data_IF_505557636822
#
_entry.id   IF_505557636822
#
_cell.length_a   1.000
_cell.length_b   1.000
_cell.length_c   1.000
_cell.angle_alpha   90.00
_cell.angle_beta   90.00
_cell.angle_gamma   90.00
#
_symmetry.space_group_name_H-M   'P 1'
#
loop_
_entity.id
_entity.type
_entity.pdbx_description
1 polymer ?
#
# COMPACT_ATOMS: atom_id res chain seq x y z
N UNK A 1 1.30 -19.07 -9.44
CA UNK A 1 0.25 -18.41 -9.14
C UNK A 1 0.21 -17.22 -8.48
N UNK A 2 -0.55 -15.93 -9.51
CA UNK A 2 -0.14 -15.03 -8.71
C UNK A 2 -1.07 -14.94 -7.55
N UNK A 3 -0.57 -14.04 -6.37
CA UNK A 3 -1.34 -13.35 -5.69
C UNK A 3 -2.83 -13.05 -5.32
N UNK A 4 -3.00 -12.49 -6.81
CA UNK A 4 -4.29 -12.27 -7.71
C UNK A 4 -5.46 -13.80 -7.84
N UNK A 5 -4.92 -14.38 -7.72
CA UNK A 5 -5.58 -15.77 -7.91
C UNK A 5 -6.21 -16.13 -6.83
N UNK A 6 -5.23 -16.19 -5.73
CA UNK A 6 -5.17 -16.54 -4.82
C UNK A 6 -6.62 -16.19 -3.76
N UNK A 7 -6.69 -14.50 -4.22
CA UNK A 7 -7.22 -14.09 -3.68
C UNK A 7 -8.86 -14.11 -4.28
N UNK A 8 -8.64 -14.02 -5.42
CA UNK A 8 -10.17 -14.49 -5.77
C UNK A 8 -10.50 -15.52 -5.58
N UNK A 9 -10.35 -16.79 -5.47
CA UNK A 9 -9.96 -17.99 -4.98
C UNK A 9 -10.93 -17.69 -3.35
N UNK A 10 -10.17 -16.98 -2.62
CA UNK A 10 -10.35 -16.77 -1.24
C UNK A 10 -11.61 -16.35 -0.63
N UNK A 11 -11.57 -14.85 -1.62
CA UNK A 11 -12.94 -14.27 -1.06
C UNK A 11 -14.22 -14.68 -2.31
N UNK A 12 -14.65 -15.62 -2.62
CA UNK A 12 -15.58 -16.07 -3.80
C UNK A 12 -15.64 -17.08 -2.99
N UNK A 13 -14.81 -17.89 -2.05
CA UNK A 13 -15.31 -19.11 -1.91
C UNK A 13 -15.19 -20.17 -2.95
N UNK A 14 -14.23 -19.92 -4.05
CA UNK A 14 -14.58 -20.92 -4.97
C UNK A 14 -13.16 -22.05 -4.59
N UNK A 15 -13.71 -23.20 -4.30
CA UNK A 15 -12.85 -24.66 -3.95
C UNK A 15 -12.21 -24.40 -5.02
N UNK A 16 -10.67 -24.77 -4.85
CA UNK A 16 -9.54 -25.41 -5.65
C UNK A 16 -9.34 -26.44 -6.64
N UNK A 17 -10.40 -26.99 -6.69
CA UNK A 17 -11.08 -27.98 -7.42
C UNK A 17 -11.65 -27.59 -8.46
N UNK A 18 -11.90 -26.53 -8.69
CA UNK A 18 -12.81 -25.89 -10.22
C UNK A 18 -11.56 -25.21 -10.83
N UNK A 19 -10.83 -24.72 -10.13
CA UNK A 19 -9.75 -24.00 -11.15
C UNK A 19 -8.78 -24.72 -11.81
N UNK A 20 -9.00 -24.39 -13.51
CA UNK A 20 -8.03 -25.45 -14.30
C UNK A 20 -6.69 -24.94 -14.23
N UNK A 21 -5.55 -25.20 -13.39
CA UNK A 21 -4.22 -25.18 -13.01
C UNK A 21 -4.01 -24.13 -14.19
N UNK A 22 -3.45 -22.81 -14.28
CA UNK A 22 -2.91 -21.80 -15.18
C UNK A 22 -3.54 -20.97 -16.37
N UNK A 23 -4.99 -21.60 -16.47
CA UNK A 23 -6.18 -20.53 -17.33
C UNK A 23 -5.96 -19.46 -17.06
N UNK A 24 -5.74 -18.99 -15.29
CA UNK A 24 -6.42 -17.77 -14.82
C UNK A 24 -5.26 -16.98 -15.10
N UNK A 25 -4.10 -17.16 -15.51
CA UNK A 25 -2.78 -16.53 -15.23
C UNK A 25 -2.82 -15.31 -16.66
N UNK A 26 -3.68 -15.56 -17.51
CA UNK A 26 -3.96 -14.65 -18.71
C UNK A 26 -4.73 -13.31 -18.10
N UNK A 27 -5.40 -13.50 -17.22
CA UNK A 27 -6.38 -12.11 -16.17
C UNK A 27 -5.61 -11.80 -15.58
N UNK A 28 -4.04 -11.83 -14.79
CA UNK A 28 -3.19 -11.26 -14.02
C UNK A 28 -2.66 -10.15 -14.99
N UNK A 29 -3.05 -8.84 -13.96
CA UNK A 29 -1.88 -7.81 -14.35
C UNK A 29 -0.49 -7.69 -14.42
N UNK A 30 -0.31 -7.48 -15.84
CA UNK A 30 1.03 -7.62 -16.00
C UNK A 30 1.79 -6.15 -14.94
N UNK A 31 1.64 -5.38 -14.33
CA UNK A 31 2.25 -4.35 -13.73
C UNK A 31 1.63 -3.75 -12.15
N UNK A 32 0.79 -4.87 -12.41
CA UNK A 32 0.01 -4.71 -10.79
C UNK A 32 -0.31 -3.82 -10.33
N UNK A 33 -1.18 -2.91 -11.21
CA UNK A 33 -1.92 -1.41 -11.25
C UNK A 33 -3.26 -1.58 -11.87
N UNK A 34 -4.68 -1.72 -11.15
CA UNK A 34 -5.57 -2.28 -11.99
C UNK A 34 -6.61 -0.85 -11.38
N UNK A 35 -7.05 0.09 -12.55
CA UNK A 35 -7.75 1.39 -12.02
C UNK A 35 -9.47 0.79 -11.84
N UNK A 36 -10.35 1.23 -11.15
CA UNK A 36 -11.88 1.30 -10.90
C UNK A 36 -12.54 1.34 -11.76
N UNK A 37 -12.26 2.77 -12.17
CA UNK A 37 -11.92 3.57 -13.68
C UNK A 37 -11.36 2.76 -15.13
N UNK A 38 -11.78 3.05 -16.10
CA UNK A 38 -11.15 3.02 -17.34
C UNK A 38 -10.30 4.42 -17.66
N UNK A 39 -9.04 3.70 -17.65
CA UNK A 39 -7.49 4.34 -17.60
C UNK A 39 -6.91 4.24 -18.51
N UNK A 40 -6.34 4.50 -19.37
CA UNK A 40 -5.54 4.45 -20.36
C UNK A 40 -5.40 3.06 -21.65
N UNK A 41 -6.69 3.11 -21.62
CA UNK A 41 -7.41 2.17 -22.71
C UNK A 41 -7.93 0.79 -22.08
N UNK A 42 -7.32 0.36 -20.79
CA UNK A 42 -7.67 -0.28 -19.95
C UNK A 42 -9.43 -0.63 -19.47
N UNK A 43 -9.89 -2.29 -19.42
CA UNK A 43 -11.14 -2.26 -19.26
C UNK A 43 -11.23 -1.42 -17.52
N UNK A 44 -12.40 -1.63 -17.10
CA UNK A 44 -12.71 -1.22 -15.79
C UNK A 44 -12.18 -2.45 -14.72
N UNK A 45 -11.66 -2.25 -13.05
CA UNK A 45 -11.52 -3.16 -12.24
C UNK A 45 -12.88 -4.63 -12.51
N UNK A 46 -14.00 -3.29 -12.72
CA UNK A 46 -15.37 -4.48 -12.58
C UNK A 46 -15.22 -5.83 -13.77
N UNK A 47 -14.82 -5.24 -14.88
CA UNK A 47 -14.68 -5.54 -16.44
C UNK A 47 -13.98 -6.75 -16.08
N UNK A 48 -12.83 -6.67 -15.82
CA UNK A 48 -11.71 -7.64 -15.36
C UNK A 48 -11.97 -8.69 -14.54
N UNK A 49 -12.74 -7.95 -13.77
CA UNK A 49 -13.06 -8.94 -12.50
C UNK A 49 -14.29 -10.10 -13.48
N UNK A 50 -15.19 -9.66 -13.95
CA UNK A 50 -16.13 -10.47 -14.35
C UNK A 50 -15.88 -11.05 -15.49
N UNK A 51 -14.62 -10.71 -16.30
CA UNK A 51 -14.06 -11.51 -17.15
C UNK A 51 -13.40 -12.92 -16.70
N UNK A 52 -12.90 -12.57 -15.62
CA UNK A 52 -12.02 -13.54 -14.52
C UNK A 52 -12.90 -14.72 -13.86
N UNK A 53 -13.93 -14.18 -13.64
CA UNK A 53 -15.20 -15.18 -12.80
C UNK A 53 -15.54 -15.90 -14.29
N UNK A 54 -16.12 -15.02 -14.89
CA UNK A 54 -16.58 -16.09 -16.45
C UNK A 54 -15.51 -17.19 -16.83
N UNK A 55 -14.34 -16.63 -16.88
CA UNK A 55 -13.75 -17.88 -17.19
C UNK A 55 -13.27 -19.21 -16.02
N UNK A 56 -13.35 -18.42 -14.67
CA UNK A 56 -12.97 -19.55 -13.43
C UNK A 56 -14.18 -20.23 -13.39
N UNK A 57 -15.57 -20.01 -13.06
CA UNK A 57 -17.21 -20.27 -13.30
C UNK A 57 -17.62 -21.43 -15.10
N UNK A 58 -17.09 -20.79 -15.72
CA UNK A 58 -17.11 -21.64 -17.32
C UNK A 58 -18.92 -21.62 -17.10
N UNK A 59 -19.42 -22.88 -17.48
CA UNK A 59 -20.73 -22.76 -17.86
C UNK A 59 -21.76 -22.42 -16.51
N UNK A 60 -21.05 -22.42 -15.74
CA UNK A 60 -21.53 -22.35 -14.52
C UNK A 60 -21.74 -20.81 -13.83
N UNK A 61 -21.40 -20.13 -15.04
CA UNK A 61 -21.02 -18.55 -14.99
C UNK A 61 -22.68 -17.90 -15.28
N UNK A 62 -22.87 -16.95 -14.54
CA UNK A 62 -24.25 -15.85 -14.78
C UNK A 62 -24.82 -15.29 -14.17
N UNK A 63 -25.57 -14.30 -14.31
CA UNK A 63 -25.80 -12.88 -13.88
C UNK A 63 -25.97 -13.33 -11.61
N UNK A 64 -26.97 -14.58 -12.16
CA UNK A 64 -27.36 -15.22 -10.72
C UNK A 64 -26.36 -15.69 -10.29
N UNK A 65 -25.26 -16.37 -10.46
CA UNK A 65 -23.87 -16.55 -10.23
C UNK A 65 -23.26 -15.44 -9.40
N UNK A 66 -23.24 -14.21 -10.67
CA UNK A 66 -22.49 -12.96 -9.62
C UNK A 66 -23.30 -12.68 -8.62
N UNK A 67 -24.20 -12.39 -8.39
CA UNK A 67 -25.39 -11.98 -7.25
C UNK A 67 -24.90 -12.71 -6.18
N UNK A 68 -25.51 -14.37 -6.11
CA UNK A 68 -24.86 -14.99 -5.32
C UNK A 68 -23.70 -15.45 -4.89
N UNK A 69 -22.20 -14.50 -5.14
CA UNK A 69 -21.36 -14.31 -4.72
C UNK A 69 -21.35 -12.97 -4.07
N UNK A 70 -21.74 -12.09 -4.93
CA UNK A 70 -22.15 -10.61 -4.08
C UNK A 70 -22.51 -10.93 -2.36
N UNK A 71 -23.48 -12.09 -2.67
CA UNK A 71 -24.28 -12.57 -1.20
C UNK A 71 -23.32 -12.78 -0.26
N UNK A 72 -22.58 -13.80 -0.59
CA UNK A 72 -21.52 -15.11 0.22
C UNK A 72 -20.76 -13.77 0.50
N UNK A 73 -20.09 -12.72 0.21
CA UNK A 73 -18.87 -11.86 -0.09
C UNK A 73 -18.87 -11.24 0.92
N UNK A 74 -20.18 -10.21 1.50
CA UNK A 74 -21.23 -9.73 3.00
C UNK A 74 -21.75 -10.56 3.39
N UNK A 75 -21.42 -11.57 4.35
CA UNK A 75 -22.44 -12.48 4.89
C UNK A 75 -22.95 -11.71 6.55
N UNK A 76 -22.64 -10.51 6.89
CA UNK A 76 -23.06 -9.62 7.91
C UNK A 76 -23.47 -8.36 7.76
N UNK A 77 -23.82 -8.26 5.94
CA UNK A 77 -24.58 -6.81 5.46
C UNK A 77 -25.47 -6.85 4.48
N UNK A 78 -25.36 -5.46 3.95
CA UNK A 78 -26.23 -5.29 2.66
C UNK A 78 -25.28 -5.52 1.89
N UNK A 79 -25.84 -6.96 0.81
CA UNK A 79 -24.82 -6.91 -0.74
C UNK A 79 -24.53 -5.75 -1.53
N UNK A 80 -23.29 -5.64 -1.92
CA UNK A 80 -23.34 -4.77 -2.97
C UNK A 80 -24.32 -5.17 -4.05
N UNK A 81 -25.11 -3.92 -4.64
CA UNK A 81 -25.91 -4.66 -6.27
C UNK A 81 -24.88 -4.47 -7.31
N UNK A 82 -23.76 -4.13 -7.65
CA UNK A 82 -22.81 -5.03 -8.32
C UNK A 82 -21.58 -4.77 -7.87
N UNK A 83 -20.55 -5.49 -9.01
CA UNK A 83 -18.82 -5.77 -8.77
C UNK A 83 -18.43 -4.10 -8.49
N UNK A 84 -18.94 -3.41 -8.88
CA UNK A 84 -17.99 -2.08 -9.05
C UNK A 84 -18.71 -1.30 -8.01
N UNK A 85 -19.70 -1.48 -7.38
CA UNK A 85 -19.71 -1.03 -5.77
C UNK A 85 -19.47 -1.95 -5.04
N UNK A 86 -18.81 -3.10 -5.07
CA UNK A 86 -18.16 -4.07 -3.88
C UNK A 86 -17.23 -3.74 -3.85
N UNK A 87 -16.44 -3.65 -5.32
CA UNK A 87 -14.47 -2.95 -5.10
C UNK A 87 -14.68 -1.79 -4.73
N UNK A 88 -15.60 -0.81 -5.12
CA UNK A 88 -15.50 0.59 -4.34
C UNK A 88 -15.37 0.36 -3.01
N UNK A 89 -16.37 0.02 -2.72
CA UNK A 89 -16.77 0.39 -0.93
C UNK A 89 -16.43 -0.42 -0.27
N UNK A 90 -16.34 -1.96 -0.30
CA UNK A 90 -16.39 -3.18 0.81
C UNK A 90 -15.47 -4.00 0.76
N UNK A 91 -14.67 -4.19 -1.16
CA UNK A 91 -13.70 -5.01 -1.37
C UNK A 91 -12.32 -4.70 -0.42
N UNK A 92 -11.40 -3.69 -0.01
CA UNK A 92 -10.48 -3.23 0.49
C UNK A 92 -10.69 -3.49 2.15
N UNK A 93 -11.93 -3.45 2.67
CA UNK A 93 -12.34 -3.32 3.94
C UNK A 93 -12.50 -4.72 4.30
N UNK A 94 -13.03 -5.62 3.21
CA UNK A 94 -12.99 -7.39 3.56
C UNK A 94 -11.34 -8.18 3.09
N UNK A 95 -10.91 -7.59 2.11
CA UNK A 95 -9.38 -7.72 1.82
C UNK A 95 -9.05 -7.55 3.63
N UNK A 96 -8.94 -6.35 3.86
CA UNK A 96 -8.12 -6.00 5.11
C UNK A 96 -8.32 -7.46 6.11
N UNK A 97 -9.71 -7.56 6.54
CA UNK A 97 -10.14 -8.47 7.45
C UNK A 97 -9.61 -9.78 7.67
N UNK A 98 -9.84 -10.27 5.91
CA UNK A 98 -9.39 -11.83 5.49
C UNK A 98 -7.96 -12.16 5.76
N UNK A 99 -6.99 -11.04 5.70
CA UNK A 99 -5.47 -10.98 5.86
C UNK A 99 -4.99 -10.64 6.86
N UNK A 100 -5.45 -10.59 8.19
CA UNK A 100 -5.83 -10.36 9.26
C UNK A 100 -4.54 -9.01 9.19
N UNK A 101 -5.33 -8.15 8.71
CA UNK A 101 -4.56 -6.36 8.72
C UNK A 101 -3.22 -6.61 7.99
N UNK A 102 -2.45 -7.41 7.18
CA UNK A 102 -1.61 -7.44 6.17
C UNK A 102 -1.99 -7.76 4.77
N UNK A 103 -2.62 -6.62 4.27
CA UNK A 103 -3.76 -6.80 3.06
C UNK A 103 -2.57 -6.99 1.93
N UNK A 104 -1.98 -7.49 0.82
CA UNK A 104 -1.43 -7.16 -0.31
C UNK A 104 -1.82 -6.78 -1.76
N UNK A 105 -3.58 -6.46 -1.46
CA UNK A 105 -3.92 -5.21 -2.58
C UNK A 105 -4.31 -4.05 -1.99
N UNK A 106 -3.47 -3.42 -2.31
CA UNK A 106 -3.90 -1.59 -1.66
C UNK A 106 -4.69 -1.01 -2.61
N UNK A 107 -5.92 -0.54 -1.91
CA UNK A 107 -6.72 0.37 -3.00
C UNK A 107 -6.28 2.00 -2.59
N UNK A 108 -5.71 2.60 -3.35
CA UNK A 108 -5.25 3.93 -3.43
C UNK A 108 -6.34 4.38 -3.76
N UNK A 109 -6.53 5.60 -3.44
CA UNK A 109 -7.91 6.25 -3.95
C UNK A 109 -7.30 7.93 -3.77
N UNK A 110 -7.96 9.07 -3.69
CA UNK A 110 -7.99 10.52 -3.97
C UNK A 110 -8.98 10.99 -3.04
N UNK A 111 -9.84 10.41 -1.90
CA UNK A 111 -10.39 10.15 -0.99
C UNK A 111 -11.89 11.03 -1.68
N UNK A 112 -11.98 10.25 -2.73
CA UNK A 112 -13.79 10.89 -3.66
C UNK A 112 -13.95 9.39 -4.24
N UNK A 113 -15.34 9.97 -4.24
CA UNK A 113 -16.62 8.31 -4.97
C UNK A 113 -16.29 8.68 -5.74
N UNK A 114 -16.48 9.80 -6.72
CA UNK A 114 -16.58 10.10 -8.14
C UNK A 114 -15.00 10.36 -8.90
N UNK A 115 -13.58 10.06 -8.00
CA UNK A 115 -12.10 10.28 -7.96
C UNK A 115 -11.36 9.43 -8.52
N UNK A 116 -10.27 9.32 -8.25
CA UNK A 116 -9.76 8.26 -8.72
C UNK A 116 -9.52 7.20 -8.22
N UNK A 117 -9.36 5.59 -8.35
CA UNK A 117 -9.28 4.93 -7.19
C UNK A 117 -8.85 3.43 -7.68
N UNK A 118 -7.60 3.05 -7.44
CA UNK A 118 -6.52 2.09 -8.21
C UNK A 118 -6.34 1.13 -6.78
N UNK A 119 -6.61 -0.26 -7.48
CA UNK A 119 -6.06 -1.61 -6.45
C UNK A 119 -4.66 -1.89 -7.28
N UNK A 120 -3.48 -1.96 -5.66
CA UNK A 120 -2.25 -1.74 -6.22
C UNK A 120 -1.79 -3.17 -5.80
N UNK A 121 -1.30 -4.22 -6.24
CA UNK A 121 -0.07 -5.13 -5.99
C UNK A 121 0.64 -5.00 -5.37
N UNK A 122 0.76 -5.34 -4.00
CA UNK A 122 2.14 -4.89 -2.64
C UNK A 122 3.23 -5.87 -3.23
N UNK A 123 2.89 -7.00 -4.08
CA UNK A 123 3.95 -7.97 -4.35
C UNK A 123 5.00 -6.85 -5.60
N UNK A 124 4.44 -6.43 -6.42
CA UNK A 124 4.70 -5.28 -7.34
C UNK A 124 5.45 -4.13 -7.15
N UNK A 125 4.77 -3.39 -6.05
CA UNK A 125 5.03 -2.36 -5.15
C UNK A 125 5.75 -2.28 -4.51
N UNK A 126 6.55 -3.51 -3.85
CA UNK A 126 7.67 -3.98 -2.94
C UNK A 126 8.76 -4.95 -3.62
N UNK A 127 8.52 -4.54 -5.32
CA UNK A 127 9.21 -5.91 -6.10
C UNK A 127 10.94 -5.26 -5.88
N UNK A 128 12.09 -6.11 -6.00
CA UNK A 128 13.24 -5.94 -5.80
C UNK A 128 13.70 -5.07 -7.08
N UNK A 129 15.11 -4.99 -6.94
CA UNK A 129 16.00 -4.29 -7.81
C UNK A 129 14.76 -2.91 -8.76
N UNK A 130 14.69 -2.30 -7.76
CA UNK A 130 13.80 -1.09 -8.23
C UNK A 130 12.54 -1.04 -8.76
N UNK A 131 11.70 -2.60 -9.08
CA UNK A 131 10.45 -2.93 -9.53
C UNK A 131 9.48 -1.74 -8.59
N UNK A 132 9.86 -1.74 -6.84
CA UNK A 132 8.54 -1.03 -6.16
C UNK A 132 9.02 0.50 -6.35
N UNK A 133 9.82 1.33 -7.07
CA UNK A 133 9.78 2.42 -7.20
C UNK A 133 9.08 2.67 -8.29
N UNK A 134 9.74 1.74 -9.49
CA UNK A 134 9.04 1.90 -11.04
C UNK A 134 7.54 1.55 -10.57
N UNK A 135 7.01 0.82 -9.92
CA UNK A 135 5.53 0.32 -9.57
C UNK A 135 4.78 1.66 -8.98
N UNK A 136 5.75 2.50 -8.15
CA UNK A 136 4.92 3.34 -7.07
C UNK A 136 4.99 5.12 -8.44
N UNK A 137 5.74 5.10 -9.12
CA UNK A 137 5.90 6.03 -10.11
C UNK A 137 5.17 6.00 -11.21
N UNK A 138 4.78 4.62 -11.40
CA UNK A 138 3.88 4.36 -12.92
C UNK A 138 2.49 5.07 -12.30
N UNK A 139 2.10 4.55 -10.83
CA UNK A 139 0.92 4.86 -10.51
C UNK A 139 0.79 6.31 -10.44
N UNK A 140 1.78 7.12 -9.61
CA UNK A 140 1.81 8.43 -9.58
C UNK A 140 1.81 9.48 -10.93
N UNK A 141 2.36 8.58 -11.98
CA UNK A 141 3.16 9.88 -12.94
C UNK A 141 2.17 9.32 -14.37
N UNK A 142 2.04 8.25 -14.38
CA UNK A 142 1.12 7.28 -15.45
C UNK A 142 -0.34 6.99 -15.36
N UNK A 143 -0.45 6.25 -14.35
CA UNK A 143 -1.97 5.94 -14.81
C UNK A 143 -2.66 7.17 -13.40
N UNK A 144 -2.49 8.20 -12.69
CA UNK A 144 -2.70 9.01 -12.03
C UNK A 144 -2.59 10.26 -12.85
N UNK A 145 -1.37 10.53 -13.41
CA UNK A 145 -0.76 11.16 -14.44
C UNK A 145 -2.44 11.56 -15.49
N UNK A 146 -2.43 10.87 -16.08
CA UNK A 146 -3.55 10.48 -17.54
C UNK A 146 -4.94 10.53 -16.64
N UNK A 147 -5.05 10.53 -15.35
CA UNK A 147 -6.75 10.53 -15.04
C UNK A 147 -6.70 12.01 -14.64
N UNK A 148 -5.77 12.89 -14.47
CA UNK A 148 -5.31 14.43 -13.80
C UNK A 148 -5.64 15.15 -15.68
N UNK A 149 -5.01 14.74 -16.39
CA UNK A 149 -5.38 15.02 -17.79
C UNK A 149 -6.50 15.15 -18.46
N UNK A 150 -7.14 14.34 -17.81
CA UNK A 150 -8.87 14.29 -18.14
C UNK A 150 -9.24 15.11 -17.24
N UNK A 151 -9.15 15.00 -16.04
CA UNK A 151 -9.74 16.18 -15.10
C UNK A 151 -9.92 17.72 -15.64
N UNK A 152 -8.11 18.22 -16.19
CA UNK A 152 -7.84 18.95 -16.71
C UNK A 152 -8.73 19.42 -18.29
N UNK A 153 -9.05 18.20 -18.65
CA UNK A 153 -9.85 18.45 -20.40
C UNK A 153 -11.63 18.90 -19.95
N UNK A 154 -12.03 17.81 -18.88
CA UNK A 154 -13.47 18.31 -18.25
C UNK A 154 -13.49 19.71 -17.99
N UNK A 155 -12.19 20.36 -16.85
CA UNK A 155 -12.34 21.38 -16.21
C UNK A 155 -12.76 22.72 -17.55
N UNK A 156 -11.78 22.13 -18.25
CA UNK A 156 -12.15 23.68 -19.40
C UNK A 156 -13.09 23.33 -20.29
N UNK A 157 -13.84 22.02 -20.08
CA UNK A 157 -15.22 21.83 -20.74
C UNK A 157 -16.50 22.58 -19.91
N UNK A 158 -16.02 23.61 -18.57
CA UNK A 158 -16.90 23.55 -17.90
C UNK A 158 -17.93 22.42 -17.49
N UNK A 159 -17.27 20.93 -17.21
CA UNK A 159 -18.47 19.85 -16.60
C UNK A 159 -18.55 20.50 -15.10
N UNK A 160 -19.97 19.60 -14.40
CA UNK A 160 -19.97 19.67 -13.41
C UNK A 160 -18.96 18.93 -12.64
N UNK A 161 -18.27 19.41 -10.91
CA UNK A 161 -17.65 19.06 -10.35
C UNK A 161 -16.07 18.67 -10.98
N UNK A 162 -15.77 18.87 -12.22
CA UNK A 162 -14.26 19.16 -12.47
C UNK A 162 -13.00 19.02 -11.71
N UNK A 163 -13.38 20.78 -11.35
CA UNK A 163 -12.48 21.56 -10.46
C UNK A 163 -12.08 20.56 -9.16
N UNK A 164 -13.62 20.15 -8.67
CA UNK A 164 -12.88 19.13 -7.21
C UNK A 164 -12.56 17.67 -7.58
N UNK A 165 -12.82 17.27 -8.66
CA UNK A 165 -12.54 16.11 -8.95
C UNK A 165 -10.75 16.14 -9.27
N UNK A 166 -10.19 17.32 -10.12
CA UNK A 166 -8.90 17.87 -10.31
C UNK A 166 -8.13 17.87 -9.11
N UNK A 167 -8.64 18.81 -8.36
CA UNK A 167 -8.20 19.29 -6.75
C UNK A 167 -7.42 18.16 -6.07
N UNK A 168 -8.59 17.13 -6.00
CA UNK A 168 -8.49 15.75 -5.18
C UNK A 168 -7.16 14.65 -5.62
N UNK A 169 -7.15 14.80 -7.31
CA UNK A 169 -6.22 14.30 -7.86
C UNK A 169 -4.88 14.59 -7.95
N UNK A 170 -4.58 15.89 -7.59
CA UNK A 170 -3.67 16.54 -7.57
C UNK A 170 -2.94 16.73 -6.13
N UNK A 171 -4.16 16.57 -5.00
CA UNK A 171 -3.73 16.03 -3.97
C UNK A 171 -3.22 15.05 -3.62
N UNK A 172 -3.78 13.96 -4.25
CA UNK A 172 -3.40 12.64 -4.07
C UNK A 172 -1.88 12.61 -4.76
N UNK A 173 -1.64 13.30 -5.80
CA UNK A 173 -0.26 12.82 -6.47
C UNK A 173 1.09 13.78 -5.51
N UNK A 174 0.60 14.76 -4.63
CA UNK A 174 1.64 15.19 -4.18
C UNK A 174 1.98 14.61 -2.87
N UNK A 175 0.87 13.59 -2.14
CA UNK A 175 0.84 12.50 -1.27
C UNK A 175 1.98 11.53 -1.63
N UNK A 176 1.47 11.04 -2.95
CA UNK A 176 2.52 10.14 -3.21
C UNK A 176 3.80 10.10 -3.64
N UNK A 177 4.15 11.33 -4.46
CA UNK A 177 4.91 12.11 -4.28
C UNK A 177 6.11 11.95 -2.96
N UNK A 178 5.53 12.48 -1.56
CA UNK A 178 5.75 12.53 -0.61
C UNK A 178 6.40 10.98 -0.28
N UNK A 179 5.67 10.17 -0.81
CA UNK A 179 6.29 8.71 -0.20
C UNK A 179 7.41 8.22 -1.32
N UNK A 180 7.28 8.51 -2.57
CA UNK A 180 8.53 8.39 -3.70
C UNK A 180 9.91 8.80 -2.81
N UNK A 181 9.53 10.54 -2.83
CA UNK A 181 11.05 11.01 -1.56
C UNK A 181 11.32 10.40 -0.29
N UNK A 182 10.34 9.55 -0.11
CA UNK A 182 10.71 9.01 1.62
C UNK A 182 11.21 9.96 2.61
N UNK A 183 10.87 11.00 3.09
CA UNK A 183 11.14 12.18 4.11
C UNK A 183 10.32 11.70 5.09
N UNK A 184 10.90 11.94 6.60
CA UNK A 184 9.61 11.94 7.35
C UNK A 184 9.00 12.53 7.65
N UNK A 185 7.76 11.74 8.02
CA UNK A 185 6.84 11.14 8.10
C UNK A 185 6.59 9.42 7.54
N UNK A 186 7.07 9.70 6.25
CA UNK A 186 6.76 8.87 4.71
C UNK A 186 7.97 8.29 4.84
N UNK A 187 8.88 8.06 5.50
CA UNK A 187 10.19 7.28 5.16
C UNK A 187 9.76 5.55 5.75
N UNK A 188 9.98 4.72 5.05
CA UNK A 188 10.46 3.03 5.54
C UNK A 188 11.39 3.27 6.98
N UNK A 189 10.51 2.92 7.68
CA UNK A 189 11.50 2.66 9.43
C UNK A 189 11.46 1.16 9.23
N UNK A 190 12.64 0.16 9.15
CA UNK A 190 13.16 -1.06 9.72
C UNK A 190 13.40 -1.53 10.87
N UNK A 191 13.22 -1.79 11.56
CA UNK A 191 13.57 -1.73 13.24
C UNK A 191 15.20 -2.81 13.74
N UNK A 192 14.72 -3.57 12.97
CA UNK A 192 15.67 -5.00 12.47
C UNK A 192 17.14 -4.17 12.01
N UNK A 193 17.06 -3.96 10.50
CA UNK A 193 17.97 -3.19 10.47
C UNK A 193 18.90 -2.25 10.51
N UNK A 194 20.02 -2.39 10.65
CA UNK A 194 20.87 -1.43 10.60
C UNK A 194 20.72 0.18 9.99
N UNK A 195 21.27 1.61 10.49
CA UNK A 195 21.30 2.18 9.96
C UNK A 195 21.33 2.91 8.63
N UNK A 196 22.51 2.17 8.79
CA UNK A 196 23.15 1.88 6.80
C UNK A 196 22.38 1.04 5.80
N UNK A 197 21.48 0.25 6.55
CA UNK A 197 20.48 -0.72 5.45
C UNK A 197 19.03 0.17 5.41
N UNK A 198 18.26 0.91 6.36
CA UNK A 198 17.02 1.64 6.34
C UNK A 198 16.82 1.91 4.87
N UNK A 199 15.49 1.63 4.43
CA UNK A 199 15.74 2.73 3.11
C UNK A 199 15.53 3.94 2.91
N UNK A 200 16.18 4.50 1.86
CA UNK A 200 15.82 5.37 1.55
C UNK A 200 14.64 5.91 -0.23
N UNK A 201 13.82 7.04 -0.25
CA UNK A 201 13.14 6.79 -0.89
C UNK A 201 11.83 5.70 -0.23
N UNK A 202 11.33 5.27 -1.78
CA UNK A 202 10.56 3.92 -2.15
C UNK A 202 11.25 3.45 -2.36
N UNK A 203 12.30 2.44 -1.16
CA UNK A 203 12.80 1.42 -1.89
C UNK A 203 12.31 0.11 -1.02
N UNK A 204 11.12 -0.35 -0.45
CA UNK A 204 10.79 -1.54 0.32
C UNK A 204 11.22 -2.39 -0.44
N UNK A 205 12.05 -3.62 1.03
CA UNK A 205 12.11 -4.77 0.88
C UNK A 205 11.02 -5.63 1.15
N UNK A 206 10.08 -6.79 0.32
CA UNK A 206 9.08 -7.37 0.34
C UNK A 206 9.42 -8.37 1.14
N UNK A 207 10.45 -8.60 2.12
CA UNK A 207 10.17 -9.21 3.23
C UNK A 207 10.61 -9.00 4.55
N UNK A 208 10.85 -7.57 4.73
CA UNK A 208 10.32 -6.95 6.25
C UNK A 208 8.65 -6.80 6.06
N UNK A 209 7.93 -7.04 5.28
CA UNK A 209 6.59 -7.04 5.19
C UNK A 209 5.49 -6.07 5.22
N UNK A 210 4.35 -6.54 5.10
CA UNK A 210 3.49 -5.48 4.64
C UNK A 210 2.99 -4.41 5.73
N UNK A 211 3.19 -5.03 7.32
CA UNK A 211 3.35 -4.17 8.54
C UNK A 211 4.22 -2.90 8.44
N UNK A 212 5.19 -2.86 7.80
CA UNK A 212 6.49 -1.83 7.70
C UNK A 212 6.00 -0.83 6.46
N UNK A 213 5.95 -1.70 5.18
CA UNK A 213 5.96 -1.05 4.01
C UNK A 213 4.54 -0.40 3.82
N UNK A 214 3.75 -0.40 4.09
CA UNK A 214 2.25 -0.18 4.05
C UNK A 214 2.08 1.49 5.11
N UNK A 215 3.13 1.56 5.93
CA UNK A 215 3.06 3.22 6.94
C UNK A 215 2.97 3.96 6.18
N UNK A 216 3.71 4.27 4.92
CA UNK A 216 4.00 6.33 4.56
C UNK A 216 2.47 5.87 3.70
N UNK A 217 2.03 4.91 3.28
CA UNK A 217 0.75 5.00 2.67
C UNK A 217 -0.20 5.58 3.68
N UNK A 218 -0.62 5.19 5.09
CA UNK A 218 -1.04 5.03 6.35
C UNK A 218 -0.99 6.71 6.87
N UNK A 219 0.20 6.88 6.72
CA UNK A 219 0.74 8.54 6.93
C UNK A 219 0.60 9.48 6.20
N UNK A 220 0.26 8.90 4.74
CA UNK A 220 0.08 9.88 4.03
C UNK A 220 -1.46 10.76 3.49
N UNK A 221 -1.52 11.53 4.54
CA UNK A 221 -3.26 12.43 4.74
C UNK A 221 -3.49 13.58 3.90
N UNK A 222 -4.64 12.72 3.06
CA UNK A 222 -5.74 14.16 2.70
C UNK A 222 -5.94 15.00 2.75
N UNK A 223 -5.81 16.23 1.96
CA UNK A 223 -6.36 17.39 2.43
C UNK A 223 -8.49 17.77 2.92
N UNK A 224 -8.46 16.87 2.17
CA UNK A 224 -10.07 16.72 1.58
C UNK A 224 -10.55 15.03 1.68
N UNK A 225 -11.57 14.71 2.15
CA UNK A 225 -12.02 13.13 2.00
C UNK A 225 -11.16 12.40 2.73
N UNK A 226 -10.99 10.90 2.34
CA UNK A 226 -10.83 9.37 2.75
C UNK A 226 -11.55 8.82 4.31
N UNK A 227 -10.67 8.35 4.46
CA UNK A 227 -11.58 7.78 5.70
C UNK A 227 -10.37 7.58 6.60
N UNK A 228 -10.55 8.34 8.28
CA UNK A 228 -10.09 8.74 9.67
C UNK A 228 -8.79 8.02 10.05
N UNK A 229 -7.46 8.22 9.46
CA UNK A 229 -6.41 7.15 10.11
C UNK A 229 -6.34 6.35 8.95
N UNK A 230 -6.83 5.77 7.56
CA UNK A 230 -6.82 5.46 6.40
C UNK A 230 -5.02 5.64 5.55
N UNK A 231 -4.94 7.35 5.75
CA UNK A 231 -4.26 8.14 4.74
C UNK A 231 -4.80 8.23 3.51
N UNK A 232 -3.90 7.07 2.73
CA UNK A 232 -4.19 7.23 0.68
C UNK A 232 -4.67 6.09 1.00
N UNK A 233 -5.15 5.37 1.68
CA UNK A 233 -5.79 3.88 2.19
C UNK A 233 -7.54 4.50 2.19
N UNK A 234 -7.93 3.00 1.32
CA UNK A 234 -9.48 2.98 0.98
C UNK A 234 -10.24 2.65 2.11
N UNK A 235 -9.80 1.91 3.40
CA UNK A 235 -9.87 1.37 4.73
C UNK A 235 -8.74 1.61 5.52
N UNK A 236 -9.09 1.60 6.73
CA UNK A 236 -8.17 1.56 7.58
C UNK A 236 -7.64 0.14 7.84
N UNK A 237 -6.52 -0.47 7.96
CA UNK A 237 -5.98 -1.51 8.31
C UNK A 237 -5.70 -1.35 9.87
N UNK A 238 -6.22 -2.40 10.57
CA UNK A 238 -5.74 -2.09 12.08
C UNK A 238 -4.68 -2.89 12.48
N UNK A 239 -3.60 -1.66 12.39
CA UNK A 239 -2.13 -1.90 12.60
C UNK A 239 -1.65 -1.24 13.95
N UNK A 240 -0.86 -1.69 15.13
CA UNK A 240 -0.66 -0.97 15.98
C UNK A 240 1.15 -0.67 15.61
N UNK A 241 1.48 0.64 16.34
CA UNK A 241 2.52 1.02 16.07
C UNK A 241 3.56 1.59 17.12
N UNK A 242 2.45 0.95 18.31
CA UNK A 242 3.19 1.11 19.54
C UNK A 242 4.80 0.16 19.69
N UNK A 243 5.58 0.92 21.06
CA UNK A 243 6.26 -0.44 21.35
C UNK A 243 6.00 -2.12 21.32
N UNK A 244 6.81 -3.04 20.92
CA UNK A 244 6.23 -4.04 21.31
C UNK A 244 7.00 -4.78 22.09
N UNK A 245 6.44 -5.56 22.55
CA UNK A 245 7.01 -6.46 23.78
C UNK A 245 8.15 -7.27 23.40
N UNK A 246 9.35 -7.41 24.70
CA UNK A 246 10.44 -8.09 24.79
C UNK A 246 11.91 -6.97 24.28
N UNK A 247 12.50 -7.28 24.68
CA UNK A 247 14.12 -6.35 24.79
C UNK A 247 14.58 -7.11 23.73
N UNK A 248 15.39 -6.52 22.68
CA UNK A 248 16.73 -7.21 21.78
C UNK A 248 18.12 -6.87 22.63
N UNK A 249 19.01 -8.25 22.35
CA UNK A 249 20.05 -8.16 22.87
C UNK A 249 21.42 -7.52 22.93
N UNK A 250 22.07 -6.76 23.51
CA UNK A 250 23.05 -5.31 23.52
C UNK A 250 24.04 -6.05 22.28
N UNK A 251 24.81 -7.29 22.48
CA UNK A 251 25.93 -8.07 21.35
C UNK A 251 25.53 -7.90 20.01
N UNK A 252 24.22 -8.11 20.04
CA UNK A 252 24.04 -8.10 17.89
C UNK A 252 23.47 -6.46 18.10
N UNK A 253 23.01 -4.95 18.81
CA UNK A 253 23.07 -3.96 18.75
C UNK A 253 23.55 -2.80 18.91
N UNK A 254 24.72 -2.82 18.36
CA UNK A 254 25.92 -1.32 18.70
C UNK A 254 25.20 0.02 18.02
N UNK A 255 25.26 0.49 18.96
CA UNK A 255 24.53 2.07 18.72
C UNK A 255 24.50 3.13 17.78
N UNK A 256 25.92 2.34 16.91
CA UNK A 256 26.31 3.53 15.48
C UNK A 256 24.85 3.00 14.72
N UNK A 257 25.22 1.49 14.62
CA UNK A 257 23.56 1.18 13.60
C UNK A 257 22.40 1.13 14.03
N UNK A 258 22.33 0.89 15.63
CA UNK A 258 20.71 0.58 15.91
C UNK A 258 20.55 1.90 16.93
N UNK A 259 20.49 2.66 16.96
CA UNK A 259 20.73 3.98 17.48
C UNK A 259 19.53 4.12 18.68
N UNK A 260 18.08 3.45 18.20
CA UNK A 260 16.79 3.42 18.91
C UNK A 260 16.61 2.23 19.88
N UNK A 261 17.96 1.85 20.55
CA UNK A 261 17.80 0.49 21.51
C UNK A 261 18.68 1.18 22.33
N UNK A 262 18.97 2.02 22.14
CA UNK A 262 19.98 3.22 23.05
C UNK A 262 19.48 4.46 23.83
N UNK A 263 18.20 4.09 25.00
CA UNK A 263 17.56 5.20 25.41
C UNK A 263 16.58 5.84 25.02
N UNK A 264 16.07 5.28 23.69
CA UNK A 264 15.04 5.66 22.72
C UNK A 264 13.42 5.79 24.06
N UNK A 265 13.34 6.96 23.93
CA UNK A 265 11.51 7.16 24.57
C UNK A 265 10.89 8.04 23.60
N UNK A 266 10.09 7.89 22.78
CA UNK A 266 9.33 8.65 22.38
C UNK A 266 8.07 9.25 22.97
N UNK A 267 7.58 8.50 23.46
CA UNK A 267 6.17 9.07 24.36
C UNK A 267 6.36 9.83 25.43
N UNK A 268 7.85 10.03 26.09
CA UNK A 268 8.31 10.63 27.22
C UNK A 268 9.09 11.89 26.02
N UNK A 269 9.89 11.95 25.54
CA UNK A 269 10.32 12.95 24.34
C UNK A 269 10.42 12.37 23.04
N UNK A 270 9.31 13.15 22.45
CA UNK A 270 8.73 13.29 21.28
C UNK A 270 9.48 13.76 20.19
N UNK A 271 10.80 14.82 20.50
CA UNK A 271 12.19 14.52 19.43
C UNK A 271 12.85 13.18 18.96
N UNK A 272 12.53 12.22 19.95
CA UNK A 272 13.27 11.18 20.04
C UNK A 272 12.81 10.11 18.65
N UNK A 273 11.32 10.51 17.70
CA UNK A 273 10.98 9.75 17.11
C UNK A 273 11.80 10.24 15.66
N UNK A 274 12.59 10.95 15.60
CA UNK A 274 12.81 11.12 14.08
C UNK A 274 14.46 11.46 14.78
N UNK A 275 15.34 10.79 13.76
CA UNK A 275 16.53 11.11 13.82
C UNK A 275 17.70 10.63 14.91
N UNK A 276 16.66 9.97 16.20
CA UNK A 276 17.31 10.07 17.28
C UNK A 276 18.57 8.96 16.94
N UNK A 277 20.27 9.82 17.76
CA UNK A 277 21.83 9.39 17.51
C UNK A 277 21.45 8.30 18.70
N UNK A 278 21.02 8.07 19.70
CA UNK A 278 21.18 7.19 20.91
C UNK A 278 21.75 7.99 21.72
N UNK A 279 21.14 7.84 23.04
CA UNK A 279 21.42 7.89 24.35
C UNK A 279 22.80 6.83 24.79
N UNK A 280 22.89 7.15 26.49
CA UNK A 280 23.87 6.63 27.29
C UNK A 280 23.86 5.17 27.44
N UNK A 281 22.59 4.87 27.73
CA UNK A 281 22.68 3.36 27.95
C UNK A 281 21.26 2.55 27.15
N UNK A 282 21.64 1.03 27.03
CA UNK A 282 21.45 0.16 26.41
C UNK A 282 19.68 -0.06 27.04
N UNK A 283 18.81 0.01 26.28
CA UNK A 283 17.60 -0.59 27.00
C UNK A 283 16.62 -1.44 26.09
N UNK A 284 17.65 -1.76 24.67
CA UNK A 284 16.85 -2.89 23.83
C UNK A 284 15.34 -2.79 23.72
N UNK A 285 14.70 -1.32 23.70
CA UNK A 285 13.35 -1.25 23.45
C UNK A 285 12.98 -1.58 22.02
N UNK A 286 11.65 -1.98 21.93
CA UNK A 286 10.97 -2.05 20.17
C UNK A 286 10.54 -1.02 19.93
N UNK A 287 10.64 -0.09 19.91
CA UNK A 287 10.12 0.80 19.00
C UNK A 287 9.70 1.11 17.60
N UNK A 288 8.65 0.94 17.10
CA UNK A 288 8.17 0.27 15.95
C UNK A 288 7.81 2.34 14.93
N UNK A 289 7.20 3.16 15.79
CA UNK A 289 6.90 4.56 14.95
C UNK A 289 8.08 5.64 15.22
N UNK A 290 9.09 5.09 14.70
CA UNK A 290 10.44 6.14 14.73
C UNK A 290 10.67 6.78 12.82
N UNK A 291 11.80 7.68 13.10
CA UNK A 291 11.82 8.10 11.35
C UNK A 291 13.21 8.12 11.26
N UNK A 292 13.42 8.30 10.37
CA UNK A 292 15.31 9.36 9.76
C UNK A 292 14.56 9.38 8.35
N UNK A 293 15.72 10.19 8.42
CA UNK A 293 15.75 11.39 6.97
C UNK A 293 16.17 10.64 6.20
N UNK A 294 16.46 10.73 4.80
CA UNK A 294 16.97 10.27 4.36
C UNK A 294 19.04 10.71 3.99
N UNK A 295 18.82 11.70 4.48
CA UNK A 295 20.33 12.49 4.75
C UNK A 295 21.13 12.10 5.50
N UNK A 296 20.00 11.35 6.80
CA UNK A 296 21.15 10.38 7.91
C UNK A 296 20.95 9.21 7.86
N UNK A 297 20.42 8.64 6.78
CA UNK A 297 20.45 6.99 6.31
C UNK A 297 21.85 7.18 5.18
N UNK A 298 21.52 8.17 4.22
CA UNK A 298 23.17 8.45 3.26
C UNK A 298 23.87 8.83 3.97
N UNK A 299 24.32 9.11 5.29
CA UNK A 299 25.39 9.37 6.36
C UNK A 299 25.98 8.38 6.93
N UNK A 300 24.90 7.70 7.16
CA UNK A 300 25.24 6.03 7.67
C UNK A 300 25.85 4.86 6.24
N UNK A 301 25.18 5.51 5.52
CA UNK A 301 25.76 4.54 4.29
C UNK A 301 27.27 4.90 3.84
N UNK A 302 27.37 6.16 4.14
CA UNK A 302 28.76 6.22 3.52
C UNK A 302 29.85 6.18 4.51
N UNK A 303 29.87 6.42 5.75
CA UNK A 303 30.15 5.72 6.96
C UNK A 303 30.83 4.56 6.74
N UNK A 304 29.95 3.26 6.72
CA UNK A 304 29.78 2.06 6.50
C UNK A 304 31.05 1.67 5.30
N UNK A 305 30.52 2.01 4.52
CA UNK A 305 31.20 2.22 3.50
C UNK A 305 32.75 2.77 3.54
N UNK A 306 33.29 3.32 4.03
CA UNK A 306 34.57 3.68 4.65
C UNK A 306 35.12 2.22 5.42
N UNK A 307 34.29 2.38 6.38
CA UNK A 307 34.70 1.50 7.88
C UNK A 307 35.67 -0.28 6.74
N UNK A 308 34.58 -0.58 5.24
CA UNK A 308 35.09 -1.70 4.72
C UNK A 308 36.36 -1.56 3.95
N UNK A 309 36.65 -0.37 4.03
CA UNK A 309 38.52 -0.19 3.44
C UNK A 309 39.40 -0.31 3.87
N UNK A 310 39.35 -0.53 5.56
CA UNK A 310 40.15 -1.00 6.19
C UNK A 310 40.23 -1.91 6.78
#
# INVERSE_FOLDING_TARGET
MNPFDHEVTFSFGISRSKLVDGALDQFADSDGIVCLSPVRGESSAADRLRNLLAAAFGNDWSTAKEKQLLQAATPNGRPSSSLEEWLKDKFFEEHCKLFHHRPFIWHIWDGRKDGFNALVNYHRLAGPNGDGRRTLEALTYTYLGDWIERQKAEQREGKEGADARLAAALDLQEQLKKILEGEPPYDIFVRWKPLYEQPIGWEPDINDGVRINIRPFMSATLKKGGRAGAGILRSKPNINWKKDRGKEPESLRPKDDFPWFWGCDPERHPEHRTNFMGGQNFDGNRWNDLHYSNAVKQGARERAAKGVRT
#
